data_IF_437991843302
#
_entry.id   IF_437991843302
#
_cell.length_a   1.000
_cell.length_b   1.000
_cell.length_c   1.000
_cell.angle_alpha   90.00
_cell.angle_beta   90.00
_cell.angle_gamma   90.00
#
_symmetry.space_group_name_H-M   'P 1'
#
loop_
_entity.id
_entity.type
_entity.pdbx_description
1 polymer ?
#
# COMPACT_ATOMS: atom_id res chain seq x y z
N UNK A 1 3.52 -19.26 -12.28
CA UNK A 1 4.30 -17.55 -12.03
C UNK A 1 3.49 -17.62 -11.04
N UNK A 2 3.83 -17.40 -9.74
CA UNK A 2 2.80 -17.11 -8.53
C UNK A 2 2.82 -15.66 -8.32
N UNK A 3 1.86 -15.13 -8.10
CA UNK A 3 1.18 -13.93 -8.06
C UNK A 3 1.72 -13.89 -6.35
N UNK A 4 2.42 -12.82 -6.11
CA UNK A 4 3.05 -11.99 -5.06
C UNK A 4 2.49 -10.68 -4.28
N UNK A 5 1.47 -10.67 -3.44
CA UNK A 5 0.95 -9.95 -3.02
C UNK A 5 1.32 -9.18 -1.91
N UNK A 6 1.86 -8.01 -1.05
CA UNK A 6 2.13 -7.48 -0.11
C UNK A 6 0.67 -6.45 0.20
N UNK A 7 0.56 -5.95 1.52
CA UNK A 7 -0.48 -5.68 2.59
C UNK A 7 0.61 -4.84 3.51
N UNK A 8 0.28 -3.32 3.14
CA UNK A 8 0.60 -2.48 3.77
C UNK A 8 -0.36 -2.04 4.52
N UNK A 9 0.03 -1.88 6.04
CA UNK A 9 -1.30 -1.24 6.84
C UNK A 9 -0.24 -0.20 7.45
N UNK A 10 -0.82 0.85 7.45
CA UNK A 10 -0.33 2.39 8.24
C UNK A 10 -1.68 2.41 9.32
N UNK A 11 -1.01 3.19 10.38
CA UNK A 11 -1.88 3.71 11.36
C UNK A 11 -1.32 5.06 11.44
N UNK A 12 -1.61 5.86 11.12
CA UNK A 12 -1.30 7.75 11.43
C UNK A 12 -2.54 8.59 11.47
N UNK A 13 -2.94 9.27 12.58
CA UNK A 13 -3.63 9.90 12.59
C UNK A 13 -4.06 11.18 11.96
N UNK A 14 -3.02 11.53 11.07
CA UNK A 14 -3.26 12.63 10.55
C UNK A 14 -1.78 12.99 9.41
N UNK A 15 -2.20 11.33 8.36
CA UNK A 15 -1.26 11.63 7.49
C UNK A 15 -1.97 11.22 5.86
N UNK A 16 -1.79 12.53 4.53
CA UNK A 16 -1.86 12.60 3.33
C UNK A 16 -1.50 11.07 2.86
N UNK A 17 -2.52 10.50 2.02
CA UNK A 17 -2.52 9.17 1.25
C UNK A 17 -1.36 9.41 0.09
N UNK A 18 -1.02 10.44 0.00
CA UNK A 18 0.48 10.64 -0.78
C UNK A 18 1.60 9.84 -0.42
N UNK A 19 1.64 10.01 1.40
CA UNK A 19 2.51 8.83 2.01
C UNK A 19 2.55 7.23 2.32
N UNK A 20 1.00 6.98 2.25
CA UNK A 20 0.83 5.46 1.85
C UNK A 20 0.89 4.92 0.75
N UNK A 21 0.62 5.65 -0.26
CA UNK A 21 1.65 5.55 -1.59
C UNK A 21 3.23 5.28 -2.49
N UNK A 22 3.32 6.55 -1.05
CA UNK A 22 5.30 6.36 -1.49
C UNK A 22 5.97 5.39 -1.00
N UNK A 23 4.97 4.69 -0.06
CA UNK A 23 5.41 3.16 0.90
C UNK A 23 5.14 1.96 0.60
N UNK A 24 3.98 2.42 -0.55
CA UNK A 24 3.57 1.43 -1.41
C UNK A 24 4.39 1.13 -2.54
N UNK A 25 4.81 1.62 -3.28
CA UNK A 25 5.82 2.17 -4.34
C UNK A 25 7.41 1.50 -3.75
N UNK A 26 7.66 1.78 -2.44
CA UNK A 26 9.11 1.70 -1.92
C UNK A 26 8.76 -0.08 -2.31
N UNK A 27 7.74 -0.25 -1.79
CA UNK A 27 7.45 -1.97 -1.53
C UNK A 27 7.67 -1.99 -2.61
N UNK A 28 6.72 -2.21 -3.81
CA UNK A 28 7.39 -2.83 -5.06
C UNK A 28 8.39 -2.53 -5.71
N UNK A 29 9.20 -1.59 -5.64
CA UNK A 29 10.69 -1.56 -5.88
C UNK A 29 11.82 -2.46 -5.04
N UNK A 30 11.51 -2.25 -3.78
CA UNK A 30 12.43 -2.94 -2.40
C UNK A 30 12.15 -4.44 -2.96
N UNK A 31 10.62 -4.91 -2.85
CA UNK A 31 10.69 -6.67 -2.93
C UNK A 31 10.01 -7.06 -4.11
N UNK A 32 10.56 -6.42 -5.40
CA UNK A 32 9.87 -6.99 -6.49
C UNK A 32 8.23 -7.58 -6.23
N UNK A 33 7.64 -7.11 -6.25
CA UNK A 33 6.41 -7.45 -6.12
C UNK A 33 5.94 -6.98 -7.01
N UNK A 34 4.72 -7.58 -8.00
CA UNK A 34 3.85 -6.92 -9.07
C UNK A 34 2.67 -6.51 -8.30
N UNK A 35 2.11 -6.17 -7.12
CA UNK A 35 1.01 -5.55 -6.50
C UNK A 35 1.17 -5.64 -4.83
N UNK A 36 0.77 -3.81 -4.27
CA UNK A 36 0.70 -3.90 -2.96
C UNK A 36 -0.69 -3.33 -3.05
N UNK A 37 -1.47 -3.68 -1.71
CA UNK A 37 -2.76 -3.77 -1.51
C UNK A 37 -2.10 -2.33 0.12
N UNK A 38 -2.53 -1.11 -0.11
CA UNK A 38 -2.17 -0.54 1.12
C UNK A 38 -3.44 0.00 1.56
N UNK A 39 -3.80 0.03 2.74
CA UNK A 39 -4.73 0.42 3.60
C UNK A 39 -4.36 1.21 4.92
N UNK A 40 -5.23 2.24 5.05
CA UNK A 40 -5.25 3.08 6.06
C UNK A 40 -6.26 2.33 6.89
N UNK A 41 -5.96 2.46 8.48
CA UNK A 41 -5.75 1.74 9.66
C UNK A 41 -7.28 2.29 10.69
N UNK A 42 -7.20 3.49 10.19
CA UNK A 42 -7.58 4.66 11.49
C UNK A 42 -9.06 5.25 11.13
N UNK A 43 -9.46 5.02 9.34
CA UNK A 43 -10.51 5.49 9.41
C UNK A 43 -11.58 4.80 9.15
N UNK A 44 -12.75 4.48 9.82
CA UNK A 44 -14.00 3.83 9.80
C UNK A 44 -14.46 3.27 8.17
N UNK A 45 -13.48 4.00 7.30
CA UNK A 45 -13.85 3.75 5.82
C UNK A 45 -12.97 2.34 5.62
N UNK A 46 -14.00 1.63 5.24
CA UNK A 46 -13.03 0.33 4.05
C UNK A 46 -12.71 0.65 2.64
N UNK A 47 -11.46 1.54 3.03
CA UNK A 47 -10.87 2.33 1.49
C UNK A 47 -10.14 1.68 1.81
N UNK A 48 -9.53 0.84 0.56
CA UNK A 48 -8.12 0.59 0.41
C UNK A 48 -7.36 0.69 -1.06
N UNK A 49 -6.27 1.12 -1.79
CA UNK A 49 -5.77 1.58 -2.67
C UNK A 49 -4.67 0.59 -3.24
N UNK A 50 -4.74 -0.05 -4.36
CA UNK A 50 -3.75 -1.34 -5.15
C UNK A 50 -3.05 -0.29 -6.15
N UNK A 51 -1.49 -0.71 -5.47
CA UNK A 51 -0.50 0.24 -6.44
C UNK A 51 -0.19 -1.44 -7.06
N UNK A 52 0.29 -1.27 -8.37
CA UNK A 52 1.03 -2.27 -9.39
C UNK A 52 1.65 -1.57 -10.56
N UNK A 53 2.73 -2.35 -10.42
CA UNK A 53 3.92 -1.93 -11.55
C UNK A 53 3.40 -1.65 -12.76
N UNK A 54 3.77 -0.79 -13.38
CA UNK A 54 2.85 -0.67 -14.43
C UNK A 54 4.12 -1.46 -15.90
#
# INVERSE_FOLDING_TARGET
MGLKVFLCLTKQPETDIQILLEKADMALKKYKIYMVVAKELLTHKDEAVVVTSN
#
